data_IF_971570056529
#
_entry.id   IF_971570056529
#
_cell.length_a   1.000
_cell.length_b   1.000
_cell.length_c   1.000
_cell.angle_alpha   90.00
_cell.angle_beta   90.00
_cell.angle_gamma   90.00
#
_symmetry.space_group_name_H-M   'P 1'
#
loop_
_entity.id
_entity.type
_entity.pdbx_description
1 polymer ?
#
# COMPACT_ATOMS: atom_id res chain seq x y z
N UNK A 1 15.24 -14.73 -48.08
CA UNK A 1 14.29 -15.27 -47.13
C UNK A 1 14.33 -16.19 -46.19
N UNK A 2 15.02 -15.91 -45.21
CA UNK A 2 15.20 -16.41 -44.11
C UNK A 2 15.26 -15.53 -42.43
N UNK A 3 14.51 -15.64 -41.62
CA UNK A 3 14.18 -15.12 -40.50
C UNK A 3 15.32 -14.55 -39.68
N UNK A 4 15.57 -13.68 -38.71
CA UNK A 4 16.90 -13.36 -38.09
C UNK A 4 15.99 -13.63 -36.93
N UNK A 5 17.08 -14.44 -35.72
CA UNK A 5 16.66 -14.53 -34.49
C UNK A 5 15.56 -14.75 -33.83
N UNK A 6 15.11 -15.46 -33.65
CA UNK A 6 14.30 -15.31 -32.21
C UNK A 6 15.28 -15.67 -30.92
N UNK A 7 15.66 -14.09 -30.80
CA UNK A 7 15.92 -13.86 -29.28
C UNK A 7 15.13 -14.10 -28.77
N UNK A 8 15.55 -15.31 -27.67
CA UNK A 8 14.50 -15.27 -26.08
C UNK A 8 13.81 -14.02 -25.52
N UNK A 9 12.85 -13.20 -26.11
CA UNK A 9 12.22 -12.15 -25.16
C UNK A 9 12.43 -12.52 -23.91
N UNK A 10 13.22 -11.83 -23.20
CA UNK A 10 13.35 -11.60 -21.46
C UNK A 10 11.65 -11.55 -20.92
N UNK A 11 11.05 -12.94 -20.43
CA UNK A 11 10.06 -13.49 -20.00
C UNK A 11 9.44 -11.72 -19.65
N UNK A 12 8.36 -11.60 -20.15
CA UNK A 12 7.34 -10.26 -19.18
C UNK A 12 7.87 -10.37 -18.30
N UNK A 13 8.37 -9.28 -17.26
CA UNK A 13 8.51 -9.20 -15.93
C UNK A 13 7.27 -9.25 -15.52
N UNK A 14 6.90 -10.12 -14.55
CA UNK A 14 5.74 -10.24 -14.24
C UNK A 14 5.32 -8.65 -13.60
N UNK A 15 4.20 -7.39 -14.19
CA UNK A 15 3.70 -6.27 -13.61
C UNK A 15 3.60 -6.49 -12.27
N UNK A 16 4.14 -5.97 -11.38
CA UNK A 16 3.80 -6.19 -9.73
C UNK A 16 2.37 -6.42 -9.92
N UNK A 17 1.75 -6.77 -9.57
CA UNK A 17 -0.23 -6.95 -9.30
C UNK A 17 -0.42 -5.57 -8.64
N UNK A 18 -0.85 -4.69 -9.03
CA UNK A 18 -0.99 -2.91 -8.84
C UNK A 18 -1.96 -3.65 -8.02
N UNK A 19 -2.60 -3.43 -6.70
CA UNK A 19 -3.15 -3.08 -6.21
C UNK A 19 -3.93 -1.32 -5.96
N UNK A 20 -5.03 -1.50 -5.62
CA UNK A 20 -4.97 0.19 -5.83
C UNK A 20 -5.11 0.89 -4.52
N UNK A 21 -4.71 1.93 -4.89
CA UNK A 21 -4.19 2.78 -3.75
C UNK A 21 -4.86 2.78 -2.65
N UNK A 22 -4.16 2.79 -1.37
CA UNK A 22 -4.86 3.20 -0.14
C UNK A 22 -6.18 4.21 0.11
N UNK A 23 -6.86 3.91 0.81
CA UNK A 23 -7.92 4.79 1.35
C UNK A 23 -7.86 5.24 2.80
N UNK A 24 -7.75 7.23 2.68
CA UNK A 24 -7.77 7.64 3.94
C UNK A 24 -8.97 8.57 4.23
N UNK A 25 -9.57 8.12 5.39
CA UNK A 25 -10.57 8.90 5.51
C UNK A 25 -10.77 10.15 5.96
N UNK A 26 -9.80 10.87 6.95
CA UNK A 26 -9.45 11.93 7.44
C UNK A 26 -8.90 12.55 5.74
N UNK A 27 -8.41 12.09 4.88
CA UNK A 27 -7.95 12.96 3.78
C UNK A 27 -8.35 12.21 2.42
N UNK A 28 -9.37 12.14 2.17
CA UNK A 28 -10.41 11.71 1.09
C UNK A 28 -10.02 12.86 -0.39
N UNK A 29 -9.47 13.22 -0.68
CA UNK A 29 -8.82 14.35 -1.54
C UNK A 29 -7.74 14.37 -1.54
N UNK A 30 -6.62 13.26 -0.54
CA UNK A 30 -5.27 13.21 -0.64
C UNK A 30 -4.80 14.23 0.36
N UNK A 31 -5.44 15.48 1.16
CA UNK A 31 -5.39 16.29 1.68
C UNK A 31 -5.67 16.37 3.32
N UNK A 32 -4.92 16.24 4.26
CA UNK A 32 -5.35 15.94 5.97
C UNK A 32 -5.26 17.89 6.81
N UNK A 33 -5.77 17.26 7.61
CA UNK A 33 -5.49 19.26 8.44
C UNK A 33 -4.65 18.34 9.61
N UNK A 34 -3.29 18.40 9.95
CA UNK A 34 -2.30 18.15 11.25
C UNK A 34 -3.14 19.15 12.75
N UNK A 35 -3.40 20.21 12.39
CA UNK A 35 -3.89 20.54 13.51
C UNK A 35 -5.11 19.96 13.93
N UNK A 36 -6.33 19.55 13.42
CA UNK A 36 -7.10 18.51 13.70
C UNK A 36 -7.34 17.14 13.39
N UNK A 37 -6.18 16.58 12.86
CA UNK A 37 -5.70 14.89 12.76
C UNK A 37 -4.90 14.69 13.59
N UNK A 38 -5.27 14.09 15.08
CA UNK A 38 -4.20 13.54 15.59
C UNK A 38 -3.94 11.80 15.18
N UNK A 39 -4.28 11.37 14.18
CA UNK A 39 -3.91 10.09 13.78
C UNK A 39 -4.88 9.69 12.17
N UNK A 40 -3.98 9.56 11.37
CA UNK A 40 -4.83 8.94 9.97
C UNK A 40 -5.21 7.60 9.90
N UNK A 41 -5.78 7.22 9.11
CA UNK A 41 -6.25 5.28 9.43
C UNK A 41 -6.63 5.26 7.68
N UNK A 42 -5.34 4.22 7.32
CA UNK A 42 -5.07 3.79 5.89
C UNK A 42 -5.67 2.71 5.95
N UNK A 43 -6.98 3.08 5.23
CA UNK A 43 -7.85 1.99 4.91
C UNK A 43 -7.34 1.32 3.64
N UNK A 44 -7.12 0.00 3.70
CA UNK A 44 -6.66 -1.02 2.78
C UNK A 44 -8.11 -1.39 2.27
N UNK A 45 -8.75 -1.39 0.55
CA UNK A 45 -9.89 -1.92 0.52
C UNK A 45 -9.91 -4.15 0.51
N UNK A 46 -10.92 -4.87 0.56
CA UNK A 46 -10.49 -6.28 0.39
C UNK A 46 -9.49 -6.12 -1.19
N UNK A 47 -8.72 -7.27 -1.45
CA UNK A 47 -7.84 -7.08 -2.49
C UNK A 47 -8.08 -8.58 -3.13
N UNK A 48 -7.66 -9.00 -3.98
CA UNK A 48 -7.64 -9.86 -5.13
C UNK A 48 -6.56 -11.39 -4.52
N UNK A 49 -7.08 -12.51 -4.72
CA UNK A 49 -6.32 -13.28 -3.74
C UNK A 49 -6.15 -13.25 -2.02
N UNK A 50 -7.04 -11.66 -1.53
CA UNK A 50 -6.97 -12.28 -0.31
C UNK A 50 -7.09 -13.23 0.90
N UNK A 51 -6.08 -13.58 1.33
CA UNK A 51 -6.04 -14.95 2.28
C UNK A 51 -5.81 -14.92 3.84
N UNK A 52 -5.95 -15.70 4.79
CA UNK A 52 -5.62 -15.37 6.39
C UNK A 52 -4.00 -15.55 6.00
N UNK A 53 -3.60 -15.24 6.74
CA UNK A 53 -1.89 -14.79 7.22
C UNK A 53 -1.11 -14.30 6.05
N UNK A 54 -1.99 -13.17 5.20
CA UNK A 54 -1.09 -12.16 4.83
C UNK A 54 -0.39 -11.52 5.40
N UNK A 55 0.26 -11.19 4.65
CA UNK A 55 1.29 -9.98 5.51
C UNK A 55 0.81 -8.48 4.62
N UNK A 56 0.29 -7.50 4.96
CA UNK A 56 -0.09 -6.88 4.18
C UNK A 56 1.52 -5.48 5.12
N UNK A 57 1.85 -4.65 4.42
CA UNK A 57 3.09 -3.87 4.94
C UNK A 57 2.77 -2.66 4.45
N UNK A 58 2.37 -1.57 5.44
CA UNK A 58 2.11 -0.24 4.93
C UNK A 58 3.23 0.56 4.81
N UNK A 59 3.70 1.55 3.88
CA UNK A 59 5.18 1.97 3.66
C UNK A 59 4.74 3.57 3.67
N UNK A 60 4.96 4.20 4.24
CA UNK A 60 5.12 5.87 4.40
C UNK A 60 6.10 6.75 4.73
N UNK A 61 6.07 7.82 3.64
CA UNK A 61 7.39 9.04 4.15
C UNK A 61 6.70 9.82 4.76
N UNK A 62 7.43 10.24 6.00
CA UNK A 62 7.60 11.68 6.38
C UNK A 62 8.19 12.23 6.79
N UNK A 63 8.75 13.66 7.25
CA UNK A 63 9.94 13.97 7.58
C UNK A 63 10.95 13.61 8.30
N UNK A 64 10.76 12.93 9.25
CA UNK A 64 11.68 11.73 10.31
C UNK A 64 12.14 10.59 9.54
N UNK A 65 11.47 10.11 8.63
CA UNK A 65 11.92 9.37 7.84
C UNK A 65 11.08 8.12 6.85
N UNK A 66 11.31 7.07 6.80
CA UNK A 66 10.54 6.12 5.96
C UNK A 66 10.14 4.74 6.82
N UNK A 67 9.07 5.27 7.04
CA UNK A 67 7.75 4.22 8.01
C UNK A 67 7.29 3.47 7.62
N UNK A 68 7.27 1.83 7.87
CA UNK A 68 6.51 0.65 7.74
C UNK A 68 5.88 -0.07 8.75
N UNK A 69 4.78 -0.84 8.54
CA UNK A 69 3.89 -1.22 9.68
C UNK A 69 3.66 -2.54 8.88
N UNK A 70 4.14 -3.47 9.38
CA UNK A 70 3.54 -5.22 9.02
C UNK A 70 2.00 -5.61 9.35
N UNK A 71 0.59 -5.63 9.03
CA UNK A 71 -0.11 -6.43 9.40
C UNK A 71 -0.71 -7.56 8.82
N UNK A 72 -0.60 -8.87 9.63
CA UNK A 72 -0.85 -9.72 9.24
C UNK A 72 -2.05 -9.92 9.31
N UNK A 73 -3.21 -9.96 8.05
CA UNK A 73 -4.33 -10.51 7.72
C UNK A 73 -5.03 -11.82 8.76
N UNK A 74 -5.92 -11.60 9.82
CA UNK A 74 -6.48 -12.48 10.41
C UNK A 74 -7.60 -13.24 10.01
N UNK A 75 -7.59 -14.60 9.61
CA UNK A 75 -8.82 -15.07 8.81
C UNK A 75 -10.47 -15.11 9.10
N UNK A 76 -10.96 -14.02 10.17
CA UNK A 76 -11.86 -13.22 10.24
C UNK A 76 -12.12 -11.68 9.55
N UNK A 77 -10.83 -11.08 9.07
CA UNK A 77 -11.06 -10.15 8.36
C UNK A 77 -10.78 -10.50 6.72
N UNK A 78 -10.26 -12.08 6.34
CA UNK A 78 -10.67 -11.94 4.69
C UNK A 78 -12.12 -11.76 4.19
N UNK A 79 -11.15 -11.02 3.14
CA UNK A 79 -12.89 -10.35 2.51
C UNK A 79 -13.65 -8.50 2.96
N UNK A 80 -12.82 -8.80 3.79
CA UNK A 80 -13.18 -7.09 4.59
C UNK A 80 -11.76 -6.22 4.52
N UNK A 81 -11.91 -4.82 5.06
CA UNK A 81 -11.21 -3.94 4.68
C UNK A 81 -10.28 -3.73 6.12
N UNK A 82 -8.88 -3.61 5.48
CA UNK A 82 -7.86 -3.73 6.94
C UNK A 82 -7.44 -2.26 6.85
N UNK A 83 -7.13 -2.45 8.12
CA UNK A 83 -7.17 -0.87 8.80
C UNK A 83 -5.60 -0.37 9.57
N UNK A 84 -4.89 0.48 8.61
CA UNK A 84 -4.00 0.76 9.69
C UNK A 84 -3.32 1.79 10.25
N UNK A 85 -3.49 2.14 11.71
CA UNK A 85 -2.95 3.43 12.60
C UNK A 85 -2.28 4.12 12.52
N UNK A 86 -2.00 5.21 11.50
CA UNK A 86 -0.45 6.53 11.78
C UNK A 86 -0.47 7.39 12.50
N UNK A 87 -0.41 6.79 13.77
CA UNK A 87 -0.15 7.94 15.29
C UNK A 87 0.13 9.36 14.60
N UNK A 88 -0.59 10.76 15.56
CA UNK A 88 0.14 11.82 15.40
C UNK A 88 1.31 12.00 15.21
N UNK A 89 2.66 11.89 15.96
CA UNK A 89 4.15 11.71 16.09
C UNK A 89 4.78 11.52 14.89
N UNK A 90 3.71 11.00 13.63
CA UNK A 90 4.34 10.69 12.24
C UNK A 90 3.65 11.42 11.44
N UNK A 91 2.63 12.40 11.74
CA UNK A 91 1.99 13.49 10.46
C UNK A 91 3.00 14.43 10.67
N UNK A 92 4.05 14.30 10.00
CA UNK A 92 5.04 15.43 9.96
C UNK A 92 4.13 16.26 8.85
N UNK A 93 4.38 17.56 8.59
CA UNK A 93 3.30 17.95 7.43
C UNK A 93 3.68 18.31 5.94
N UNK A 94 4.96 17.18 5.71
CA UNK A 94 5.29 16.62 4.53
C UNK A 94 5.08 14.92 4.61
N UNK A 95 3.90 14.34 4.97
CA UNK A 95 3.48 13.13 4.93
C UNK A 95 3.32 12.96 2.77
N UNK A 96 4.53 12.45 2.27
CA UNK A 96 4.44 12.51 0.49
C UNK A 96 3.64 11.36 0.20
N UNK A 97 3.64 10.48 0.43
CA UNK A 97 3.25 8.78 0.15
C UNK A 97 3.58 8.04 0.69
N UNK A 98 1.61 7.27 0.02
CA UNK A 98 1.64 5.97 1.20
C UNK A 98 1.67 5.10 0.33
N UNK A 99 1.55 3.94 0.19
CA UNK A 99 1.71 2.40 -0.30
C UNK A 99 1.83 1.62 0.92
N UNK A 100 1.02 0.04 0.15
CA UNK A 100 1.21 -1.08 0.77
C UNK A 100 1.27 -2.37 -0.19
N UNK A 101 2.41 -2.86 0.79
CA UNK A 101 2.89 -4.27 -0.42
C UNK A 101 1.83 -5.03 0.72
N UNK A 102 1.81 -6.78 0.21
CA UNK A 102 0.94 -7.27 0.29
C UNK A 102 1.98 -8.62 -0.27
N UNK A 103 2.63 -9.62 1.14
CA UNK A 103 3.18 -10.87 0.82
C UNK A 103 1.96 -11.62 0.87
N UNK A 104 1.67 -12.48 -0.19
CA UNK A 104 0.29 -13.28 -0.13
C UNK A 104 1.04 -14.78 0.31
N UNK A 105 0.23 -15.48 1.75
CA UNK A 105 0.72 -16.33 2.00
C UNK A 105 0.77 -17.82 0.93
N UNK A 106 0.04 -17.94 -0.18
CA UNK A 106 -0.11 -18.76 -1.31
C UNK A 106 1.43 -18.24 -2.54
N UNK A 107 2.12 -17.58 -2.02
CA UNK A 107 3.63 -17.06 -2.49
C UNK A 107 3.09 -16.17 -3.66
N UNK A 108 4.31 -15.07 -3.86
CA UNK A 108 4.16 -14.05 -5.01
C UNK A 108 3.86 -12.59 -3.72
N UNK A 109 4.51 -11.66 -4.32
CA UNK A 109 3.95 -9.88 -3.73
C UNK A 109 2.96 -9.39 -4.46
N UNK A 110 2.30 -8.17 -4.35
CA UNK A 110 1.69 -6.70 -4.82
C UNK A 110 1.92 -5.73 -4.06
N UNK A 111 1.75 -4.87 -5.30
CA UNK A 111 1.95 -3.45 -4.41
C UNK A 111 1.17 -2.57 -4.80
N UNK A 112 0.64 -1.44 -3.75
CA UNK A 112 -0.34 -0.87 -4.30
C UNK A 112 -0.18 0.39 -5.20
N UNK A 113 -0.92 0.66 -5.71
CA UNK A 113 -0.37 2.29 -6.26
C UNK A 113 -0.64 3.30 -4.82
N UNK A 114 0.37 4.14 -5.19
CA UNK A 114 1.11 5.20 -4.30
C UNK A 114 -0.34 6.28 -4.11
N UNK A 115 -0.51 6.73 -2.92
CA UNK A 115 -1.67 7.94 -2.55
C UNK A 115 -0.36 8.62 -2.08
N UNK A 116 -0.23 9.94 -2.56
CA UNK A 116 -0.06 10.98 -2.25
C UNK A 116 -1.12 11.59 -0.89
N UNK A 117 -0.49 11.73 0.55
CA UNK A 117 -1.09 13.23 1.07
C UNK A 117 -0.69 14.40 1.19
N UNK A 118 -1.33 15.08 1.43
CA UNK A 118 -0.46 16.36 1.60
C UNK A 118 -1.23 17.22 3.13
N UNK A 119 -0.70 17.85 3.76
CA UNK A 119 -1.30 18.76 4.79
C UNK A 119 -1.50 20.35 3.94
N UNK A 120 -2.82 20.78 5.14
CA UNK A 120 -3.71 21.99 4.14
C UNK A 120 -2.97 22.98 4.80
#
# INVERSE_FOLDING_TARGET
MTHPADRPQPAPVPLPALLPAPCVPEAPDGFYDDEDTRALTVRIAPYPGMAANDVVTVHWRTRDGLHREPLRVPGHRVGAAVTVRMAGPYLSSATTLVHYEVEYVTGGTAVSEPLTLNDR
#
